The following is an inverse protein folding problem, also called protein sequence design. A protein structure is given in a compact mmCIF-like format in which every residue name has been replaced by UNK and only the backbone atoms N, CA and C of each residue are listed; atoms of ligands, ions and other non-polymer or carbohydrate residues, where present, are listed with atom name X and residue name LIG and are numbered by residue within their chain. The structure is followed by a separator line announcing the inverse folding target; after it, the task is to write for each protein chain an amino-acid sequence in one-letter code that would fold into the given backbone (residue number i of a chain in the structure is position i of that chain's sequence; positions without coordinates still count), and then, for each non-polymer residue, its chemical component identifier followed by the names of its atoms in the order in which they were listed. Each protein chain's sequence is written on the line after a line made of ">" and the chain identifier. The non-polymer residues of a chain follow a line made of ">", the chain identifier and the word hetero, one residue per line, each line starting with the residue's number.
data_IF_609604779531
#
_entry.id   IF_609604779531
#
_cell.length_a   1.000
_cell.length_b   1.000
_cell.length_c   1.000
_cell.angle_alpha   90.00
_cell.angle_beta   90.00
_cell.angle_gamma   90.00
#
_symmetry.space_group_name_H-M   'P 1'
#
loop_
_entity.id
_entity.type
_entity.pdbx_description
1 polymer ?
#
# COMPACT_ATOMS: atom_id res chain seq x y z
N UNK A 1 44.14 -33.98 -34.57
CA UNK A 1 44.98 -33.44 -32.99
C UNK A 1 44.56 -31.68 -33.37
N UNK A 2 44.28 -31.12 -32.24
CA UNK A 2 44.23 -31.22 -30.99
C UNK A 2 43.15 -29.88 -30.25
N UNK A 3 42.78 -30.17 -29.35
CA UNK A 3 41.62 -28.92 -28.36
C UNK A 3 40.79 -29.65 -27.21
N UNK A 4 41.15 -31.29 -27.02
CA UNK A 4 40.23 -31.78 -26.49
C UNK A 4 40.99 -32.30 -24.85
N UNK A 5 42.50 -31.74 -25.07
CA UNK A 5 43.16 -32.17 -23.61
C UNK A 5 43.47 -31.19 -23.03
N UNK A 6 43.00 -29.51 -23.46
CA UNK A 6 43.67 -28.49 -22.35
C UNK A 6 42.38 -28.49 -21.70
N UNK A 7 41.21 -28.42 -21.72
CA UNK A 7 40.51 -28.15 -20.99
C UNK A 7 39.54 -29.33 -19.81
N UNK A 8 40.54 -30.36 -19.94
CA UNK A 8 40.48 -30.98 -18.86
C UNK A 8 41.85 -31.20 -18.19
N UNK A 9 42.52 -30.64 -18.46
CA UNK A 9 44.55 -30.39 -17.72
C UNK A 9 43.79 -29.62 -16.81
N UNK A 10 43.06 -28.48 -17.24
CA UNK A 10 42.79 -27.59 -16.19
C UNK A 10 41.56 -27.72 -14.60
N UNK A 11 41.19 -28.78 -15.22
CA UNK A 11 40.31 -28.94 -14.05
C UNK A 11 41.12 -29.79 -12.96
N UNK A 12 42.26 -30.72 -13.51
CA UNK A 12 42.92 -31.26 -12.96
C UNK A 12 44.05 -30.66 -12.32
N UNK A 13 44.18 -29.75 -11.94
CA UNK A 13 45.57 -29.10 -12.02
C UNK A 13 45.29 -28.43 -10.48
N UNK A 14 44.09 -28.43 -9.44
CA UNK A 14 44.03 -28.14 -8.18
C UNK A 14 43.56 -26.21 -8.31
N UNK A 15 43.25 -25.66 -9.12
CA UNK A 15 43.57 -24.09 -8.53
C UNK A 15 41.38 -24.33 -8.33
N UNK A 16 41.38 -24.29 -7.10
CA UNK A 16 40.19 -23.83 -6.42
C UNK A 16 40.43 -22.73 -5.40
N UNK A 17 40.77 -21.69 -6.18
CA UNK A 17 40.56 -20.30 -5.91
C UNK A 17 40.11 -19.45 -6.80
N UNK A 18 38.50 -19.46 -6.43
CA UNK A 18 37.76 -18.01 -7.00
C UNK A 18 36.11 -18.47 -7.23
N UNK A 19 35.88 -19.43 -5.60
CA UNK A 19 34.57 -19.18 -4.82
C UNK A 19 34.58 -17.93 -3.92
N UNK A 20 33.46 -16.74 -3.67
CA UNK A 20 33.69 -15.80 -2.22
C UNK A 20 34.40 -15.05 -2.59
N UNK A 21 34.08 -13.70 -3.88
CA UNK A 21 34.15 -12.65 -3.05
C UNK A 21 32.65 -12.39 -1.98
N UNK A 22 32.60 -12.63 -1.12
CA UNK A 22 31.24 -12.19 -0.07
C UNK A 22 30.77 -10.87 -0.25
N UNK A 23 30.18 -10.09 -0.21
CA UNK A 23 29.27 -9.27 -0.27
C UNK A 23 29.79 -8.27 1.15
N UNK A 24 30.49 -7.07 1.05
CA UNK A 24 31.00 -6.35 2.21
C UNK A 24 30.01 -6.23 3.34
N UNK A 25 28.65 -6.25 2.94
CA UNK A 25 27.61 -6.55 4.25
C UNK A 25 27.27 -7.32 4.52
N UNK A 26 27.17 -8.88 4.09
CA UNK A 26 27.34 -10.02 4.88
C UNK A 26 28.21 -9.94 5.19
N UNK A 27 29.36 -9.57 5.23
CA UNK A 27 30.50 -9.82 6.51
C UNK A 27 30.11 -8.58 7.74
N UNK A 28 29.29 -7.51 7.34
CA UNK A 28 28.78 -7.18 8.58
C UNK A 28 27.73 -7.12 9.22
N UNK A 29 27.01 -8.58 8.87
CA UNK A 29 26.03 -9.04 9.48
C UNK A 29 25.05 -8.53 9.48
N UNK A 30 24.82 -7.95 7.95
CA UNK A 30 23.52 -6.55 7.79
C UNK A 30 22.49 -7.75 7.31
N UNK A 31 21.50 -8.31 7.81
CA UNK A 31 20.16 -9.49 7.33
C UNK A 31 20.60 -9.64 5.81
N UNK A 32 21.41 -11.03 5.57
CA UNK A 32 21.04 -11.52 4.31
C UNK A 32 20.19 -11.23 3.25
N UNK A 33 19.37 -11.80 3.55
CA UNK A 33 17.84 -11.46 2.46
C UNK A 33 17.61 -10.28 2.09
N UNK A 34 17.76 -8.98 2.73
CA UNK A 34 17.82 -7.66 2.49
C UNK A 34 19.23 -7.33 1.89
N UNK A 35 20.31 -7.52 2.23
CA UNK A 35 21.51 -6.92 1.78
C UNK A 35 22.01 -7.57 0.20
N UNK A 36 21.62 -8.74 -0.12
CA UNK A 36 21.48 -9.11 -1.39
C UNK A 36 20.64 -8.36 -2.75
N UNK A 37 19.39 -8.21 -2.24
CA UNK A 37 18.25 -7.18 -2.80
C UNK A 37 18.72 -6.22 -2.87
N UNK A 38 19.50 -5.22 -2.09
CA UNK A 38 19.83 -3.73 -1.95
C UNK A 38 21.14 -3.95 -3.50
N UNK A 39 21.71 -5.53 -3.11
CA UNK A 39 23.04 -5.18 -3.97
C UNK A 39 23.09 -5.60 -5.70
N UNK A 40 21.28 -6.21 -5.35
CA UNK A 40 21.16 -6.49 -6.79
C UNK A 40 20.74 -5.05 -7.55
N UNK A 41 19.88 -4.67 -6.44
CA UNK A 41 18.99 -3.34 -7.20
C UNK A 41 20.06 -1.96 -8.03
N UNK A 42 21.61 -1.92 -6.62
CA UNK A 42 22.34 -1.08 -7.12
C UNK A 42 22.82 -1.77 -8.57
N UNK A 43 23.01 -2.99 -8.88
CA UNK A 43 23.93 -3.66 -9.89
C UNK A 43 25.09 -3.93 -9.25
N UNK A 44 25.59 -3.51 -8.16
CA UNK A 44 27.03 -3.41 -6.96
C UNK A 44 27.72 -2.34 -7.74
N UNK A 45 26.99 -1.54 -7.87
CA UNK A 45 27.63 -0.26 -7.88
C UNK A 45 27.61 0.75 -6.01
N UNK A 46 29.09 0.69 -5.65
CA UNK A 46 29.44 0.84 -4.20
C UNK A 46 29.14 0.14 -3.36
N UNK A 47 29.29 0.35 -1.82
CA UNK A 47 28.59 0.00 -0.87
C UNK A 47 27.52 1.13 -0.56
N UNK A 48 27.80 2.07 -0.38
CA UNK A 48 27.44 3.46 0.10
C UNK A 48 26.21 3.56 -1.33
N UNK A 49 25.72 3.18 -2.29
CA UNK A 49 24.63 3.50 -2.86
C UNK A 49 23.81 2.01 -1.79
N UNK A 50 24.59 0.71 -2.13
CA UNK A 50 23.29 -0.42 -1.48
C UNK A 50 23.17 0.18 -0.04
N UNK A 51 23.81 0.71 1.10
CA UNK A 51 23.52 1.40 2.42
C UNK A 51 22.56 2.59 2.25
N UNK A 52 22.41 3.13 1.06
CA UNK A 52 21.35 4.50 0.64
C UNK A 52 20.30 3.97 0.21
N UNK A 53 19.89 3.10 -0.53
CA UNK A 53 18.88 2.28 -1.17
C UNK A 53 18.19 1.71 0.31
N UNK A 54 18.56 0.80 1.34
CA UNK A 54 18.36 0.33 2.16
C UNK A 54 17.59 1.54 3.40
N UNK A 55 18.24 2.73 4.03
CA UNK A 55 17.73 3.16 4.27
C UNK A 55 16.38 4.36 3.59
N UNK A 56 16.72 4.51 2.36
CA UNK A 56 15.25 4.87 2.01
C UNK A 56 13.97 3.64 2.10
N UNK A 57 14.63 2.41 1.83
CA UNK A 57 13.15 1.56 1.70
C UNK A 57 12.77 0.87 3.01
N UNK A 58 13.79 1.43 3.85
CA UNK A 58 13.27 0.69 5.03
C UNK A 58 12.66 1.78 6.08
N UNK A 59 12.67 3.15 5.62
CA UNK A 59 11.90 4.39 5.71
C UNK A 59 10.84 4.52 5.08
N UNK A 60 10.83 4.16 3.82
CA UNK A 60 9.67 4.07 2.71
C UNK A 60 8.87 2.53 3.46
N UNK A 61 8.87 1.63 3.94
CA UNK A 61 8.31 0.45 4.34
C UNK A 61 7.99 0.84 6.40
N UNK A 62 8.84 1.79 7.24
CA UNK A 62 8.61 2.31 8.32
C UNK A 62 7.38 3.28 8.08
N UNK A 63 6.83 4.05 6.90
CA UNK A 63 6.30 5.25 6.83
C UNK A 63 4.90 4.49 6.35
N UNK A 64 5.47 3.53 5.36
CA UNK A 64 3.96 2.95 4.65
C UNK A 64 3.27 2.06 5.63
N UNK A 65 4.38 1.15 6.10
CA UNK A 65 3.82 0.02 7.24
C UNK A 65 2.75 0.96 8.51
N UNK A 66 3.56 1.91 8.82
CA UNK A 66 2.79 2.87 9.74
C UNK A 66 1.35 3.48 9.00
N UNK A 67 1.82 4.43 8.47
CA UNK A 67 0.18 4.85 7.63
C UNK A 67 -0.92 3.91 7.25
N UNK A 68 -0.41 2.64 6.86
CA UNK A 68 -1.18 1.38 6.37
C UNK A 68 -1.94 0.74 7.76
N UNK A 69 -1.15 0.89 8.45
CA UNK A 69 -1.56 0.01 10.04
C UNK A 69 -2.77 1.42 10.79
N UNK A 70 -2.23 2.56 10.86
CA UNK A 70 -3.21 3.53 11.07
C UNK A 70 -3.91 4.37 10.32
N UNK A 71 -4.06 3.70 8.75
CA UNK A 71 -5.66 3.97 8.23
C UNK A 71 -6.69 3.56 8.37
N UNK A 72 -6.87 2.11 9.06
CA UNK A 72 -7.70 1.58 9.31
C UNK A 72 -8.52 1.87 10.90
N UNK A 73 -7.85 3.03 11.66
CA UNK A 73 -8.45 3.32 12.89
C UNK A 73 -9.15 4.52 12.85
N UNK A 74 -10.35 4.52 12.68
CA UNK A 74 -11.52 4.83 12.60
C UNK A 74 -11.99 6.06 13.77
N UNK A 75 -11.20 6.16 14.77
CA UNK A 75 -10.23 7.27 15.94
C UNK A 75 -10.01 7.93 16.00
N UNK A 76 -9.17 8.68 14.84
CA UNK A 76 -8.17 9.11 14.67
C UNK A 76 -8.16 10.96 14.95
N UNK A 77 -9.40 10.68 14.41
CA UNK A 77 -10.36 12.38 14.26
C UNK A 77 -11.12 12.39 15.86
N UNK A 78 -11.02 11.44 17.15
CA UNK A 78 -11.49 12.11 18.35
C UNK A 78 -10.81 12.07 18.92
N UNK A 79 -10.77 13.30 19.36
CA UNK A 79 -10.09 14.28 21.01
C UNK A 79 -9.89 12.84 21.85
N UNK A 80 -8.70 12.84 22.59
CA UNK A 80 -8.31 11.41 23.31
C UNK A 80 -9.50 11.62 24.49
N UNK A 81 -10.44 10.82 24.88
CA UNK A 81 -10.89 10.82 26.49
C UNK A 81 -10.15 9.94 27.59
N UNK A 82 -9.57 10.61 27.94
CA UNK A 82 -8.99 9.83 29.11
C UNK A 82 -9.80 8.21 29.87
N UNK A 83 -8.57 8.03 30.07
CA UNK A 83 -8.76 6.70 30.87
C UNK A 83 -9.50 5.33 30.51
N UNK A 84 -8.33 4.24 29.36
CA UNK A 84 -8.55 2.79 29.96
C UNK A 84 -7.36 2.43 30.13
N UNK A 85 -6.37 2.25 31.47
CA UNK A 85 -5.20 1.99 32.45
C UNK A 85 -5.16 0.29 31.55
N UNK A 86 -4.14 -0.21 32.57
CA UNK A 86 -3.42 -1.73 32.38
C UNK A 86 -3.15 -2.22 31.41
N UNK A 87 -1.56 -2.99 31.04
CA UNK A 87 -0.87 -3.02 31.93
C UNK A 87 0.19 -3.84 30.53
N UNK A 88 1.69 -3.73 31.04
CA UNK A 88 2.63 -3.44 31.85
C UNK A 88 4.16 -3.70 31.51
N UNK A 89 5.08 -2.92 31.92
CA UNK A 89 6.04 -2.93 32.16
C UNK A 89 7.06 -3.22 30.96
N UNK A 90 8.47 -2.31 30.86
CA UNK A 90 9.67 -1.68 31.67
C UNK A 90 10.56 -1.76 30.68
N UNK A 91 11.61 -0.19 29.94
CA UNK A 91 11.78 0.75 31.09
C UNK A 91 12.35 1.88 30.18
N UNK A 92 12.70 3.16 29.95
CA UNK A 92 12.63 3.94 31.50
C UNK A 92 12.21 5.27 31.25
N UNK A 93 12.10 6.06 32.40
CA UNK A 93 11.94 7.36 33.18
C UNK A 93 13.35 7.86 33.14
N UNK A 94 13.79 9.60 33.06
CA UNK A 94 13.20 10.50 33.49
C UNK A 94 13.76 11.42 32.22
N UNK A 95 13.27 13.01 32.28
CA UNK A 95 12.90 13.83 33.06
C UNK A 95 11.82 14.57 31.82
N UNK A 96 10.79 15.20 32.36
CA UNK A 96 10.42 16.46 34.27
C UNK A 96 8.85 16.38 33.81
N UNK A 97 8.41 16.38 34.96
CA UNK A 97 7.16 16.71 35.09
C UNK A 97 7.42 18.18 35.70
N UNK A 98 6.17 19.12 34.38
CA UNK A 98 6.20 20.21 35.37
C UNK A 98 5.11 21.15 33.98
N UNK A 99 3.54 21.24 34.34
CA UNK A 99 2.55 22.07 33.69
C UNK A 99 1.68 21.08 32.93
N UNK A 100 0.99 20.14 33.54
CA UNK A 100 -0.42 20.26 33.23
C UNK A 100 -1.34 21.55 33.88
N UNK A 101 -1.80 22.37 32.90
CA UNK A 101 -2.82 23.50 33.56
C UNK A 101 -2.42 24.37 32.20
N UNK A 102 -3.54 24.56 31.26
CA UNK A 102 -4.95 24.95 31.41
C UNK A 102 -5.61 24.47 29.81
N UNK A 103 -6.32 23.70 29.74
CA UNK A 103 -6.89 23.14 28.72
C UNK A 103 -8.51 23.89 28.97
N UNK A 104 -8.85 24.92 28.79
CA UNK A 104 -10.71 25.09 28.73
C UNK A 104 -10.76 26.48 29.01
N UNK A 105 -10.44 27.38 28.06
CA UNK A 105 -11.73 28.67 27.61
C UNK A 105 -11.97 29.22 26.62
N UNK A 106 -12.49 29.20 25.83
CA UNK A 106 -13.21 30.28 24.69
C UNK A 106 -12.47 31.22 24.96
N UNK A 107 -12.23 31.59 23.63
CA UNK A 107 -11.27 33.07 23.08
C UNK A 107 -12.64 34.11 23.63
N UNK A 108 -12.65 34.47 25.08
CA UNK A 108 -13.13 35.71 25.76
C UNK A 108 -11.97 37.11 25.07
N UNK A 109 -12.44 37.71 24.01
CA UNK A 109 -11.80 39.26 24.21
C UNK A 109 -12.50 40.11 25.36
N UNK A 110 -12.00 39.99 26.42
CA UNK A 110 -11.90 41.27 27.18
C UNK A 110 -11.83 42.33 27.03
N UNK A 111 -12.51 43.65 26.93
CA UNK A 111 -11.32 45.18 26.42
C UNK A 111 -11.13 45.21 27.29
N UNK A 112 -9.87 45.04 26.55
CA UNK A 112 -8.11 46.15 27.75
C UNK A 112 -7.18 45.30 27.81
N UNK A 113 -7.26 43.64 27.00
CA UNK A 113 -6.10 43.27 27.43
C UNK A 113 -5.72 42.92 25.90
N UNK A 114 -4.87 44.02 25.42
CA UNK A 114 -4.29 44.01 23.81
C UNK A 114 -3.00 43.36 24.21
N UNK A 115 -2.92 42.22 23.84
CA UNK A 115 -1.70 41.61 23.25
C UNK A 115 -1.08 41.75 22.12
N UNK A 116 -0.17 42.50 22.07
CA UNK A 116 0.41 43.21 20.97
C UNK A 116 1.18 42.80 19.59
N UNK A 117 0.83 41.59 19.40
CA UNK A 117 1.54 41.00 18.03
C UNK A 117 0.66 40.24 17.49
N UNK A 118 -0.05 41.07 16.97
CA UNK A 118 -0.89 40.53 15.22
C UNK A 118 0.15 40.67 14.30
N UNK A 119 0.37 39.32 13.68
CA UNK A 119 1.66 39.08 12.66
C UNK A 119 0.85 38.96 11.29
N UNK A 120 1.69 39.70 10.32
CA UNK A 120 1.18 39.12 8.70
C UNK A 120 1.58 38.71 7.77
N UNK A 121 1.42 37.50 7.06
CA UNK A 121 2.40 36.89 6.15
C UNK A 121 2.72 38.06 5.04
N UNK A 122 3.89 38.05 4.44
CA UNK A 122 4.18 39.05 3.66
C UNK A 122 3.71 38.71 2.33
N UNK A 123 4.16 36.94 2.32
CA UNK A 123 3.56 36.23 0.85
C UNK A 123 2.12 36.40 0.53
N UNK A 124 1.47 36.61 1.73
CA UNK A 124 0.12 36.32 1.32
C UNK A 124 -0.94 37.46 2.05
N UNK A 125 -0.25 38.32 2.52
CA UNK A 125 -0.80 39.55 3.24
C UNK A 125 -2.30 39.74 4.21
N UNK A 126 -1.96 38.03 4.75
CA UNK A 126 -2.95 37.72 5.59
C UNK A 126 -2.71 37.96 6.69
N UNK A 127 -3.68 38.25 7.89
CA UNK A 127 -3.49 39.08 9.44
C UNK A 127 -3.74 37.78 9.80
N UNK A 128 -3.31 37.25 11.34
CA UNK A 128 -3.05 35.97 12.33
C UNK A 128 -3.15 36.88 13.68
N UNK A 129 -3.99 36.30 14.47
CA UNK A 129 -4.54 36.98 16.07
C UNK A 129 -2.99 36.16 16.69
N UNK A 130 -2.60 34.69 16.59
CA UNK A 130 -1.78 35.10 17.46
C UNK A 130 -0.52 33.68 16.76
N UNK A 131 0.80 34.15 17.41
CA UNK A 131 1.96 33.24 16.77
C UNK A 131 1.56 31.81 15.98
N UNK A 132 0.59 31.49 17.28
CA UNK A 132 0.27 29.55 16.44
C UNK A 132 -0.57 29.51 15.38
N UNK A 133 -1.09 30.69 14.86
CA UNK A 133 -1.90 30.86 13.86
C UNK A 133 -0.95 31.00 12.65
N UNK A 134 -0.23 31.77 12.82
CA UNK A 134 0.80 31.95 11.87
C UNK A 134 1.70 30.40 11.62
N UNK A 135 1.96 29.88 12.82
CA UNK A 135 2.66 28.72 12.75
C UNK A 135 1.96 27.56 11.29
N UNK A 136 0.44 27.35 12.32
CA UNK A 136 -0.33 26.90 10.99
C UNK A 136 -0.26 26.81 9.49
N UNK A 137 -0.39 28.20 9.65
CA UNK A 137 -0.24 28.77 7.77
C UNK A 137 1.10 28.77 7.16
N UNK A 138 1.90 28.59 7.96
CA UNK A 138 3.24 27.99 7.39
C UNK A 138 3.13 26.73 6.89
N UNK A 139 2.98 26.03 7.99
CA UNK A 139 2.76 24.33 7.83
C UNK A 139 1.50 23.84 6.43
N UNK A 140 0.83 24.61 6.59
CA UNK A 140 -0.18 24.36 5.17
C UNK A 140 -0.06 25.15 3.98
N UNK A 141 0.93 26.50 3.88
CA UNK A 141 1.22 27.20 2.98
C UNK A 141 2.82 27.23 2.67
N UNK A 142 3.70 26.96 2.90
CA UNK A 142 5.24 27.14 3.34
C UNK A 142 5.73 28.60 3.33
N UNK A 143 4.61 29.33 3.60
CA UNK A 143 4.96 30.95 3.85
C UNK A 143 5.56 31.18 5.31
N UNK A 144 6.95 32.11 4.99
CA UNK A 144 8.08 31.63 6.49
C UNK A 144 8.12 33.65 6.75
N UNK A 145 7.14 34.23 5.44
CA UNK A 145 7.74 35.66 5.93
C UNK A 145 6.57 36.27 6.95
N UNK A 146 6.97 36.72 8.18
CA UNK A 146 5.89 37.41 8.71
C UNK A 146 6.20 38.65 8.74
N UNK A 147 5.71 39.67 9.08
CA UNK A 147 5.96 41.01 10.00
C UNK A 147 5.39 41.56 10.96
N UNK A 148 5.02 41.91 12.29
CA UNK A 148 4.83 42.10 13.40
C UNK A 148 3.68 43.51 12.55
N UNK A 149 2.14 43.91 12.92
CA UNK A 149 1.21 44.77 12.54
C UNK A 149 0.33 44.92 13.67
N UNK A 150 0.19 46.57 13.70
CA UNK A 150 -0.52 47.03 14.94
C UNK A 150 -2.01 47.49 14.63
N UNK A 151 -2.46 46.35 13.77
CA UNK A 151 -3.79 46.87 12.82
C UNK A 151 -5.03 46.38 13.74
N UNK A 152 -5.71 46.83 14.70
CA UNK A 152 -6.52 46.09 15.09
C UNK A 152 -7.50 45.44 14.47
N UNK A 153 -7.86 44.23 14.28
CA UNK A 153 -8.67 43.17 13.95
C UNK A 153 -9.83 43.05 14.66
N UNK A 154 -10.72 44.14 13.90
CA UNK A 154 -11.91 44.13 14.60
C UNK A 154 -12.67 43.02 15.03
N UNK A 155 -12.67 42.54 16.05
CA UNK A 155 -13.46 41.36 16.49
C UNK A 155 -14.39 40.73 16.10
N UNK A 156 -15.21 40.12 15.85
CA UNK A 156 -16.37 39.45 14.73
C UNK A 156 -17.31 39.63 15.93
N UNK A 157 -18.80 40.71 15.39
CA UNK A 157 -19.38 40.52 16.72
C UNK A 157 -20.04 39.12 16.91
N UNK A 158 -20.42 39.10 18.38
CA UNK A 158 -21.24 37.98 19.18
C UNK A 158 -21.91 37.06 17.94
N UNK A 159 -23.05 38.27 17.33
CA UNK A 159 -23.73 37.40 16.53
C UNK A 159 -23.41 36.82 15.14
N UNK A 160 -22.51 37.68 14.18
CA UNK A 160 -21.55 37.01 13.13
C UNK A 160 -20.70 35.80 13.26
N UNK A 161 -20.49 35.49 14.84
CA UNK A 161 -20.00 34.38 15.63
C UNK A 161 -20.81 33.48 15.65
N UNK A 162 -22.25 33.30 16.25
CA UNK A 162 -23.29 32.60 16.27
C UNK A 162 -23.61 31.86 15.13
N UNK A 163 -23.99 33.33 14.01
CA UNK A 163 -24.27 32.38 12.41
C UNK A 163 -23.25 31.73 11.89
N UNK A 164 -21.26 32.30 11.87
CA UNK A 164 -20.70 31.10 11.65
C UNK A 164 -20.65 29.79 12.21
N UNK A 165 -20.89 29.44 13.26
CA UNK A 165 -20.97 28.44 13.89
C UNK A 165 -22.29 27.40 13.75
N UNK A 166 -23.34 28.48 13.63
CA UNK A 166 -24.08 27.49 13.05
C UNK A 166 -23.92 27.06 11.32
N UNK A 167 -23.34 27.92 10.63
CA UNK A 167 -23.10 27.95 9.21
C UNK A 167 -22.13 26.12 9.20
N UNK A 168 -21.10 26.28 10.38
CA UNK A 168 -20.61 25.15 10.39
C UNK A 168 -20.86 24.03 11.15
N UNK A 169 -21.93 23.83 12.10
CA UNK A 169 -22.72 22.64 12.69
C UNK A 169 -23.61 22.46 11.44
N UNK A 170 -24.10 22.72 10.86
CA UNK A 170 -25.04 22.37 9.25
C UNK A 170 -24.00 21.79 7.99
N UNK A 171 -23.05 22.52 7.92
CA UNK A 171 -21.90 21.75 7.00
C UNK A 171 -21.33 19.95 7.28
N UNK A 172 -20.91 20.48 9.12
CA UNK A 172 -20.78 18.91 9.48
C UNK A 172 -21.95 18.02 9.61
N UNK A 173 -22.98 18.62 9.83
CA UNK A 173 -24.14 17.61 9.74
C UNK A 173 -24.37 16.92 8.47
N UNK A 174 -24.35 17.88 7.35
CA UNK A 174 -24.56 17.33 5.64
C UNK A 174 -23.18 16.75 5.49
N UNK A 175 -22.03 16.74 5.64
CA UNK A 175 -20.96 15.58 5.58
C UNK A 175 -21.45 14.66 6.32
N UNK A 176 -21.91 14.29 7.80
CA UNK A 176 -22.30 13.13 7.83
C UNK A 176 -23.19 12.51 7.48
N UNK A 177 -24.45 13.30 7.42
CA UNK A 177 -25.49 12.52 6.58
C UNK A 177 -25.08 12.48 4.66
N UNK A 178 -24.06 12.55 4.38
CA UNK A 178 -23.51 11.83 3.38
C UNK A 178 -22.49 10.75 3.00
N UNK A 179 -21.88 11.06 4.32
CA UNK A 179 -20.95 9.96 4.77
C UNK A 179 -21.82 8.34 5.37
N UNK A 180 -22.79 9.01 5.95
CA UNK A 180 -23.86 7.91 6.57
C UNK A 180 -24.46 7.18 5.23
N UNK A 181 -24.91 7.94 4.13
CA UNK A 181 -25.88 7.24 2.89
C UNK A 181 -24.68 6.87 1.85
N UNK A 182 -23.24 7.11 1.85
CA UNK A 182 -22.18 5.99 1.23
C UNK A 182 -22.21 4.92 1.87
N UNK A 183 -21.98 4.85 3.45
CA UNK A 183 -22.08 3.68 4.02
C UNK A 183 -22.96 2.76 4.14
N UNK A 184 -24.40 3.20 3.79
CA UNK A 184 -25.07 2.17 3.08
C UNK A 184 -24.99 1.76 2.23
N UNK A 185 -24.60 2.05 0.94
CA UNK A 185 -24.19 1.79 -0.13
C UNK A 185 -23.33 0.87 -0.38
N UNK A 186 -22.23 1.09 0.05
CA UNK A 186 -20.97 0.20 0.45
C UNK A 186 -21.75 -1.23 1.10
N UNK A 187 -22.75 -0.90 2.08
CA UNK A 187 -23.19 -2.61 3.01
C UNK A 187 -23.48 -3.24 1.85
N UNK A 188 -24.61 -2.62 1.32
CA UNK A 188 -25.25 -2.80 0.00
C UNK A 188 -24.25 -3.36 -0.82
N UNK A 189 -23.61 -2.75 -1.32
CA UNK A 189 -22.54 -3.44 -2.13
C UNK A 189 -21.90 -4.55 -1.66
N UNK A 190 -21.20 -4.54 -0.69
CA UNK A 190 -20.69 -5.77 0.05
C UNK A 190 -21.38 -6.75 0.31
N UNK A 191 -22.89 -6.77 0.58
CA UNK A 191 -23.77 -7.75 0.84
C UNK A 191 -23.83 -8.63 -1.07
N UNK A 192 -23.94 -7.85 -2.07
CA UNK A 192 -24.83 -8.16 -3.21
C UNK A 192 -23.10 -9.30 -3.85
N UNK A 193 -22.04 -8.48 -3.91
CA UNK A 193 -20.71 -9.25 -3.92
C UNK A 193 -20.92 -10.11 -3.29
N UNK A 194 -20.92 -10.06 -1.77
CA UNK A 194 -21.16 -11.47 -1.16
C UNK A 194 -21.85 -12.66 -2.00
N UNK A 195 -23.04 -12.48 -2.14
CA UNK A 195 -24.33 -12.72 -2.83
C UNK A 195 -23.91 -13.49 -4.32
N UNK A 196 -22.87 -12.77 -5.11
CA UNK A 196 -23.02 -12.53 -6.35
C UNK A 196 -21.76 -13.94 -6.45
N UNK A 197 -20.65 -13.67 -5.52
CA UNK A 197 -19.36 -14.69 -5.40
C UNK A 197 -19.72 -15.88 -4.85
N UNK A 198 -20.52 -16.09 -4.06
CA UNK A 198 -21.48 -17.48 -4.15
C UNK A 198 -22.38 -18.34 -4.98
N UNK A 199 -22.82 -17.23 -5.98
CA UNK A 199 -23.45 -17.95 -7.34
C UNK A 199 -22.44 -18.21 -8.18
N UNK A 200 -21.15 -17.19 -8.54
CA UNK A 200 -20.57 -17.69 -8.90
C UNK A 200 -19.44 -18.88 -9.27
N UNK A 201 -19.56 -19.13 -7.82
CA UNK A 201 -18.70 -20.58 -7.55
C UNK A 201 -19.44 -21.28 -7.45
N UNK A 202 -20.94 -21.78 -7.72
CA UNK A 202 -21.05 -22.81 -8.12
C UNK A 202 -21.57 -22.94 -9.81
N UNK A 203 -21.69 -21.92 -9.98
CA UNK A 203 -21.92 -21.80 -12.00
C UNK A 203 -20.59 -22.36 -12.38
N UNK A 204 -19.28 -21.99 -11.33
CA UNK A 204 -18.00 -21.94 -12.34
C UNK A 204 -17.93 -23.52 -12.36
N UNK A 205 -18.28 -24.10 -10.85
CA UNK A 205 -18.19 -25.43 -10.64
C UNK A 205 -19.61 -26.74 -11.89
N UNK A 206 -20.34 -25.92 -12.07
CA UNK A 206 -21.39 -26.54 -13.05
C UNK A 206 -20.51 -26.49 -14.23
N UNK A 207 -20.12 -25.60 -14.53
CA UNK A 207 -19.51 -25.21 -15.98
C UNK A 207 -18.59 -25.99 -16.25
N UNK A 208 -17.31 -26.36 -15.41
CA UNK A 208 -16.69 -27.31 -15.15
C UNK A 208 -16.35 -29.04 -15.43
N UNK A 209 -17.76 -29.12 -14.78
CA UNK A 209 -18.29 -30.49 -14.57
C UNK A 209 -19.09 -30.60 -16.17
N UNK A 210 -20.26 -30.13 -16.10
CA UNK A 210 -20.10 -29.87 -17.75
C UNK A 210 -18.95 -29.87 -18.83
N UNK A 211 -17.98 -28.85 -18.78
CA UNK A 211 -16.81 -28.99 -19.73
C UNK A 211 -16.07 -30.49 -19.75
N UNK A 212 -16.06 -30.85 -18.83
CA UNK A 212 -15.26 -32.09 -18.26
C UNK A 212 -16.26 -33.51 -18.82
N UNK A 213 -17.90 -33.52 -18.98
CA UNK A 213 -18.30 -34.13 -19.66
C UNK A 213 -18.44 -34.40 -21.16
N UNK A 214 -18.72 -33.19 -21.48
CA UNK A 214 -18.61 -32.50 -23.16
C UNK A 214 -17.11 -33.12 -23.47
N UNK A 215 -16.06 -32.87 -23.05
CA UNK A 215 -14.67 -33.15 -23.30
C UNK A 215 -14.76 -35.16 -23.61
N UNK A 216 -15.29 -36.18 -22.23
CA UNK A 216 -15.32 -37.48 -22.34
C UNK A 216 -16.44 -37.64 -23.67
N UNK A 217 -17.00 -36.96 -23.73
CA UNK A 217 -18.29 -37.99 -24.97
C UNK A 217 -17.78 -37.06 -26.32
N UNK A 218 -16.88 -36.15 -26.55
CA UNK A 218 -16.07 -35.77 -27.78
C UNK A 218 -14.78 -36.79 -27.81
N UNK A 219 -13.87 -37.23 -26.91
CA UNK A 219 -13.00 -38.21 -26.61
C UNK A 219 -13.62 -39.45 -27.54
N UNK A 220 -14.67 -39.83 -26.57
CA UNK A 220 -15.52 -41.32 -27.02
C UNK A 220 -16.07 -41.10 -28.58
N UNK A 221 -16.41 -40.01 -29.07
CA UNK A 221 -16.47 -40.19 -30.70
C UNK A 221 -15.42 -40.00 -31.50
N UNK A 222 -14.58 -39.36 -31.10
CA UNK A 222 -13.17 -39.34 -31.80
C UNK A 222 -12.82 -40.84 -32.40
N UNK A 223 -12.53 -41.48 -30.65
CA UNK A 223 -12.33 -42.66 -31.15
C UNK A 223 -13.08 -43.68 -31.84
N UNK A 224 -14.42 -43.54 -31.66
CA UNK A 224 -15.00 -44.46 -32.60
C UNK A 224 -15.10 -43.90 -34.06
N UNK A 225 -14.80 -42.93 -34.28
CA UNK A 225 -14.27 -42.18 -35.64
C UNK A 225 -13.01 -42.64 -36.32
N UNK A 226 -11.51 -42.55 -35.24
CA UNK A 226 -10.67 -43.46 -35.51
C UNK A 226 -10.80 -44.62 -35.68
N UNK A 227 -11.12 -45.69 -34.60
CA UNK A 227 -11.14 -47.30 -34.94
C UNK A 227 -11.85 -46.90 -36.30
N UNK A 228 -13.09 -46.43 -36.59
CA UNK A 228 -13.95 -47.01 -37.88
C UNK A 228 -13.22 -46.26 -39.16
N UNK A 229 -12.17 -45.20 -39.22
CA UNK A 229 -11.14 -44.77 -40.52
C UNK A 229 -10.25 -45.90 -40.52
N UNK A 230 -9.86 -46.48 -39.43
CA UNK A 230 -8.85 -47.49 -39.08
C UNK A 230 -8.80 -49.21 -39.74
N UNK A 231 -10.23 -49.67 -39.24
CA UNK A 231 -10.66 -50.33 -39.68
C UNK A 231 -11.17 -50.52 -41.39
N UNK A 232 -11.87 -48.97 -41.34
CA UNK A 232 -11.77 -48.75 -43.44
C UNK A 232 -10.04 -49.28 -44.41
N UNK A 233 -9.14 -48.32 -43.41
CA UNK A 233 -7.65 -48.69 -43.81
C UNK A 233 -7.37 -49.77 -44.08
N UNK A 234 -7.76 -50.75 -43.10
CA UNK A 234 -7.09 -52.22 -43.15
C UNK A 234 -7.95 -53.12 -44.73
N UNK A 235 -9.31 -52.55 -44.34
CA UNK A 235 -9.91 -53.25 -45.46
C UNK A 235 -9.56 -52.73 -47.33
N UNK A 236 -9.23 -51.44 -47.07
CA UNK A 236 -8.73 -51.30 -48.10
C UNK A 236 -7.44 -51.86 -48.86
N UNK A 237 -6.20 -52.15 -47.35
CA UNK A 237 -5.03 -52.83 -47.95
C UNK A 237 -5.49 -54.22 -48.31
N UNK A 238 -6.49 -54.78 -47.65
CA UNK A 238 -6.77 -56.07 -48.15
C UNK A 238 -7.30 -56.20 -49.25
N UNK A 239 -8.29 -55.59 -49.79
CA UNK A 239 -8.25 -55.51 -51.38
C UNK A 239 -7.61 -55.52 -52.31
N UNK A 240 -6.40 -54.45 -51.49
CA UNK A 240 -5.84 -53.95 -52.80
C UNK A 240 -4.85 -55.35 -53.28
N UNK A 241 -4.36 -55.91 -51.77
CA UNK A 241 -3.63 -56.97 -52.11
C UNK A 241 -4.54 -58.36 -52.44
N UNK A 242 -5.70 -58.56 -52.19
CA UNK A 242 -6.82 -59.24 -53.06
C UNK A 242 -6.15 -59.36 -54.38
N UNK A 243 -6.56 -57.72 -54.89
CA UNK A 243 -6.90 -57.54 -56.60
C UNK A 243 -4.86 -57.53 -57.10
N UNK A 244 -4.41 -57.40 -56.68
CA UNK A 244 -2.94 -58.19 -57.07
C UNK A 244 -2.44 -59.05 -57.16
N UNK A 245 -3.42 -60.27 -56.13
CA UNK A 245 -3.07 -61.32 -56.01
C UNK A 245 -4.17 -62.11 -57.23
N UNK A 246 -4.70 -61.30 -57.55
CA UNK A 246 -5.82 -61.91 -58.34
C UNK A 246 -5.53 -61.78 -60.06
N UNK A 247 -4.74 -60.44 -59.69
CA UNK A 247 -3.94 -60.22 -61.42
C UNK A 247 -2.27 -61.00 -61.96
N UNK A 248 -2.05 -61.94 -60.93
CA UNK A 248 -0.75 -62.27 -61.27
C UNK A 248 -1.57 -63.83 -61.03
#
# INVERSE_FOLDING_TARGET
>A
MSSKSDFNTLLEMGFAQNRVYPNPLIRLKFFDSSSEKAWKATKGASLQNAMDWYVETFHLILTHGWLIAHSEDADIDDPPTEAQALGGSSAVSAVSAVLSSSAGEEGEIQDGEQTAQSLICNDCQKLFRDATAAERHAVRTGHVSFAESTTAIKPLTEEERAEKLAELKQRLADKRALRAMEEKEEQKTKEKIRRKTGQELTLVKEKLEEAEMKKALEAKKREKEEEKKAKARIMAEIELDKKNRAAK
#
